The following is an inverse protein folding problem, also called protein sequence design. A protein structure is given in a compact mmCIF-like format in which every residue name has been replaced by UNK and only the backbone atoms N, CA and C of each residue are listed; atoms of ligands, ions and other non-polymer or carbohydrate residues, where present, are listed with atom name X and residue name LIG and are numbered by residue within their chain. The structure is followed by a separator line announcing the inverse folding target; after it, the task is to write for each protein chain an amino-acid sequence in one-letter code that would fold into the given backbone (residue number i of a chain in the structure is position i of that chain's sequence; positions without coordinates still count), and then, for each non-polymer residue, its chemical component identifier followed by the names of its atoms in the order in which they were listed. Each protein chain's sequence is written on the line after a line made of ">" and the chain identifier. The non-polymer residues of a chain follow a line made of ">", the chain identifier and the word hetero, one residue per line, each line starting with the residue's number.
data_IF_102985609509
#
_entry.id   IF_102985609509
#
_cell.length_a   1.000
_cell.length_b   1.000
_cell.length_c   1.000
_cell.angle_alpha   90.00
_cell.angle_beta   90.00
_cell.angle_gamma   90.00
#
_symmetry.space_group_name_H-M   'P 1'
#
loop_
_entity.id
_entity.type
_entity.pdbx_description
1 polymer ?
#
# COMPACT_ATOMS: atom_id res chain seq x y z
N UNK A 1 5.49 -44.25 14.12
CA UNK A 1 6.16 -42.69 13.52
C UNK A 1 5.41 -41.69 12.41
N UNK A 2 4.97 -42.37 11.94
CA UNK A 2 3.89 -41.11 11.07
C UNK A 2 2.71 -40.59 11.19
N UNK A 3 1.85 -40.85 12.14
CA UNK A 3 1.23 -40.38 12.55
C UNK A 3 1.56 -39.08 13.62
N UNK A 4 2.58 -39.31 14.27
CA UNK A 4 3.09 -38.17 15.25
C UNK A 4 4.05 -37.60 14.44
N UNK A 5 4.88 -37.90 13.22
CA UNK A 5 5.22 -36.63 12.42
C UNK A 5 3.90 -35.92 11.67
N UNK A 6 2.83 -36.14 11.41
CA UNK A 6 1.81 -35.39 10.78
C UNK A 6 1.31 -34.92 12.12
N UNK A 7 1.28 -34.98 13.28
CA UNK A 7 0.75 -34.23 14.38
C UNK A 7 1.23 -33.40 14.18
N UNK A 8 3.09 -33.09 14.65
CA UNK A 8 4.05 -32.69 14.92
C UNK A 8 3.98 -31.38 13.81
N UNK A 9 3.96 -31.85 12.48
CA UNK A 9 3.64 -31.25 11.36
C UNK A 9 2.45 -29.95 11.43
N UNK A 10 1.19 -30.04 11.84
CA UNK A 10 0.16 -29.95 11.85
C UNK A 10 -0.12 -28.60 13.37
N UNK A 11 1.06 -29.10 14.26
CA UNK A 11 1.17 -28.05 15.33
C UNK A 11 1.85 -27.17 14.87
N UNK A 12 2.98 -27.44 14.04
CA UNK A 12 3.92 -26.26 13.41
C UNK A 12 3.62 -25.59 12.85
N UNK A 13 2.76 -25.73 12.16
CA UNK A 13 1.43 -25.06 10.87
C UNK A 13 0.45 -24.52 11.63
N UNK A 14 -0.30 -24.74 13.09
CA UNK A 14 -0.73 -23.66 13.46
C UNK A 14 -0.04 -23.04 14.80
N UNK A 15 1.33 -23.18 15.03
CA UNK A 15 1.73 -22.49 15.91
C UNK A 15 2.18 -21.15 15.20
N UNK A 16 2.30 -21.06 13.96
CA UNK A 16 2.42 -19.79 13.52
C UNK A 16 1.46 -18.84 13.89
N UNK A 17 1.25 -18.73 15.47
CA UNK A 17 0.05 -17.53 15.70
C UNK A 17 0.72 -16.25 15.06
N UNK A 18 -0.70 -15.63 14.18
CA UNK A 18 -0.42 -14.60 13.22
C UNK A 18 -0.11 -13.61 14.43
N UNK A 19 1.73 -13.07 13.53
CA UNK A 19 2.13 -11.67 14.26
C UNK A 19 1.11 -11.29 13.67
N UNK A 20 -0.44 -10.55 14.86
CA UNK A 20 -1.28 -9.35 14.14
C UNK A 20 -0.18 -7.97 15.00
N UNK A 21 -0.53 -7.26 14.12
CA UNK A 21 0.44 -5.80 15.01
C UNK A 21 -0.67 -5.38 16.28
N UNK A 22 0.36 -5.28 17.49
CA UNK A 22 -0.40 -5.14 18.67
C UNK A 22 -1.77 -3.54 18.68
N UNK A 23 -2.86 -4.33 18.83
CA UNK A 23 -3.82 -2.94 19.31
C UNK A 23 -2.92 -1.53 19.27
N UNK A 24 -3.69 -0.62 18.70
CA UNK A 24 -3.08 0.81 19.38
C UNK A 24 -3.33 0.96 21.21
N UNK A 25 -2.35 1.41 21.71
CA UNK A 25 -2.69 1.81 23.64
C UNK A 25 -3.91 2.64 23.64
N UNK A 26 -3.83 3.89 22.25
CA UNK A 26 -4.71 4.94 22.66
C UNK A 26 -3.73 6.17 23.32
N UNK A 27 -2.76 5.86 23.72
CA UNK A 27 -1.72 7.27 23.65
C UNK A 27 -0.99 7.41 22.12
N UNK A 28 -0.94 8.86 22.11
CA UNK A 28 -1.21 9.59 20.72
C UNK A 28 0.41 9.24 19.95
N UNK A 29 1.66 9.19 21.30
CA UNK A 29 2.74 9.01 20.85
C UNK A 29 3.19 7.53 20.46
N UNK A 30 2.47 6.56 20.48
CA UNK A 30 2.50 5.39 19.85
C UNK A 30 2.49 5.15 18.80
N UNK A 31 1.21 5.78 18.18
CA UNK A 31 0.80 5.57 17.09
C UNK A 31 1.71 6.16 15.83
N UNK A 32 2.30 5.10 15.04
CA UNK A 32 3.07 4.92 13.51
C UNK A 32 2.24 4.52 12.67
N UNK A 33 1.80 5.68 11.72
CA UNK A 33 0.91 5.54 10.74
C UNK A 33 1.99 5.60 9.49
N UNK A 34 1.57 4.44 8.68
CA UNK A 34 2.44 4.90 7.07
C UNK A 34 1.53 5.57 6.54
N UNK A 35 2.55 6.56 5.86
CA UNK A 35 1.53 7.55 5.32
C UNK A 35 1.82 7.70 3.97
N UNK A 36 0.31 7.84 3.15
CA UNK A 36 0.40 7.65 1.74
C UNK A 36 -0.03 8.81 0.55
N UNK A 37 0.71 9.46 0.12
CA UNK A 37 0.23 10.30 -0.75
C UNK A 37 -1.27 10.11 -1.96
N UNK A 38 -1.95 10.84 -1.87
CA UNK A 38 -2.77 10.64 -3.12
C UNK A 38 -3.04 11.19 -4.11
N UNK A 39 -2.27 10.76 -5.19
CA UNK A 39 -2.60 11.09 -6.80
C UNK A 39 -3.48 11.96 -7.22
N UNK A 40 -4.59 12.21 -6.20
CA UNK A 40 -5.90 12.61 -6.58
C UNK A 40 -5.53 14.61 -6.75
N UNK A 41 -4.50 14.74 -5.65
CA UNK A 41 -4.30 16.70 -5.65
C UNK A 41 -3.12 16.54 -6.92
N UNK A 42 -3.07 15.54 -7.92
CA UNK A 42 -1.65 16.18 -9.17
C UNK A 42 -2.59 15.70 -10.21
N UNK A 43 -3.85 15.47 -10.65
CA UNK A 43 -4.65 14.32 -11.55
C UNK A 43 -4.92 15.92 -12.39
N UNK A 44 -4.63 17.33 -12.10
CA UNK A 44 -5.66 17.72 -13.30
C UNK A 44 -6.98 18.73 -13.31
N UNK A 45 -7.85 17.70 -11.98
CA UNK A 45 -9.33 17.79 -12.00
C UNK A 45 -9.72 18.92 -11.91
N UNK A 46 -9.47 20.27 -11.50
CA UNK A 46 -9.78 21.23 -10.59
C UNK A 46 -8.54 22.21 -11.00
N UNK A 47 -9.22 23.89 -11.80
CA UNK A 47 -8.64 24.95 -12.02
C UNK A 47 -7.64 25.12 -11.07
N UNK A 48 -6.20 25.33 -11.82
CA UNK A 48 -4.80 25.79 -11.06
C UNK A 48 -4.69 24.70 -10.01
N UNK A 49 -4.78 23.50 -10.46
CA UNK A 49 -4.49 22.45 -9.55
C UNK A 49 -2.58 22.03 -10.14
N UNK A 50 -1.55 21.79 -9.59
CA UNK A 50 -1.04 21.11 -10.15
C UNK A 50 -1.12 19.70 -10.42
N UNK A 51 -0.41 19.66 -11.92
CA UNK A 51 -0.78 18.43 -12.91
C UNK A 51 0.67 17.76 -13.00
N UNK A 52 0.87 16.72 -12.47
CA UNK A 52 1.97 15.69 -12.50
C UNK A 52 1.39 14.58 -13.63
N UNK A 53 2.29 13.93 -14.59
CA UNK A 53 2.35 12.58 -14.92
C UNK A 53 2.51 11.53 -13.52
N UNK A 54 2.28 10.36 -13.94
CA UNK A 54 2.34 9.46 -12.43
C UNK A 54 3.89 9.59 -12.27
N UNK A 55 4.74 9.02 -13.36
CA UNK A 55 6.21 9.31 -12.79
C UNK A 55 6.86 10.70 -12.08
N UNK A 56 6.52 11.88 -12.15
CA UNK A 56 6.47 12.76 -11.61
C UNK A 56 5.99 13.03 -10.62
N UNK A 57 4.54 12.46 -10.15
CA UNK A 57 4.36 11.96 -8.77
C UNK A 57 4.64 11.06 -8.16
N UNK A 58 5.34 10.28 -8.44
CA UNK A 58 5.91 9.30 -7.81
C UNK A 58 7.53 9.83 -7.36
N UNK A 59 7.91 10.39 -8.23
CA UNK A 59 9.24 11.42 -7.59
C UNK A 59 8.88 12.71 -6.50
N UNK A 60 8.02 13.04 -7.16
CA UNK A 60 7.36 14.28 -5.75
C UNK A 60 7.14 13.36 -4.62
N UNK A 61 6.37 12.38 -4.45
CA UNK A 61 6.00 11.63 -3.56
C UNK A 61 7.22 11.30 -2.74
N UNK A 62 7.94 9.98 -2.93
CA UNK A 62 9.39 10.28 -2.97
C UNK A 62 10.09 11.59 -1.82
N UNK A 63 10.36 12.76 -2.55
CA UNK A 63 10.79 14.17 -2.22
C UNK A 63 10.06 14.69 -1.00
N UNK A 64 8.69 14.49 -0.88
CA UNK A 64 7.50 14.75 0.36
C UNK A 64 7.59 14.02 1.46
N UNK A 65 8.48 12.72 1.19
CA UNK A 65 8.97 11.69 2.26
C UNK A 65 7.74 10.89 2.91
N UNK A 66 6.67 10.21 1.68
CA UNK A 66 5.40 10.00 2.08
C UNK A 66 5.99 8.04 1.66
N UNK A 67 5.76 7.15 2.93
CA UNK A 67 6.33 5.46 2.18
C UNK A 67 5.43 5.13 1.44
N UNK A 68 4.36 5.48 0.93
CA UNK A 68 3.08 5.07 0.40
C UNK A 68 2.33 5.30 -1.23
N UNK A 69 2.37 5.45 -2.30
CA UNK A 69 1.37 5.97 -2.74
C UNK A 69 -0.19 5.38 -3.11
N UNK A 70 -1.07 6.19 -3.59
CA UNK A 70 -2.09 5.93 -4.26
C UNK A 70 -2.66 6.47 -5.24
N UNK A 71 -2.93 5.48 -6.25
CA UNK A 71 -3.27 6.47 -7.08
C UNK A 71 -4.64 6.91 -7.42
N UNK A 72 -5.10 7.51 -8.33
CA UNK A 72 -6.19 7.51 -8.83
C UNK A 72 -6.66 6.59 -9.86
N UNK A 73 -7.71 5.80 -9.43
CA UNK A 73 -8.35 4.81 -10.50
C UNK A 73 -8.81 5.37 -11.95
N UNK A 74 -8.37 6.71 -12.00
CA UNK A 74 -8.98 7.80 -13.02
C UNK A 74 -8.30 7.80 -14.35
N UNK A 75 -8.11 8.47 -15.38
CA UNK A 75 -7.88 9.40 -16.03
C UNK A 75 -7.52 10.64 -15.85
N UNK A 76 -6.35 11.00 -15.69
CA UNK A 76 -5.08 10.58 -16.32
C UNK A 76 -4.58 9.99 -16.12
N UNK A 77 -4.39 9.69 -14.75
CA UNK A 77 -3.42 8.43 -14.13
C UNK A 77 -4.01 7.30 -14.13
N UNK A 78 -3.36 6.10 -13.64
CA UNK A 78 -3.49 4.88 -13.96
C UNK A 78 -5.31 4.31 -13.78
N UNK A 79 -6.32 4.63 -14.45
CA UNK A 79 -7.47 3.92 -14.65
C UNK A 79 -7.09 2.38 -15.32
N UNK A 80 -7.81 1.31 -14.47
CA UNK A 80 -7.75 0.26 -14.86
C UNK A 80 -8.13 -0.33 -16.08
N UNK A 81 -8.86 0.53 -16.47
CA UNK A 81 -9.41 0.61 -18.20
C UNK A 81 -8.29 0.26 -19.00
N UNK A 82 -7.21 1.50 -18.73
CA UNK A 82 -6.02 1.26 -19.54
C UNK A 82 -4.69 0.64 -19.26
N UNK A 83 -4.57 0.59 -17.49
CA UNK A 83 -3.63 -0.43 -17.40
C UNK A 83 -3.87 -1.77 -17.14
N UNK A 84 -3.48 -2.38 -18.31
CA UNK A 84 -3.93 -4.09 -18.78
C UNK A 84 -2.43 -4.62 -18.04
N UNK A 85 -2.34 -5.85 -18.52
CA UNK A 85 -1.10 -6.48 -17.76
C UNK A 85 0.07 -6.33 -18.64
N UNK A 86 0.23 -5.90 -19.87
CA UNK A 86 1.43 -5.37 -20.16
C UNK A 86 2.04 -3.98 -19.31
N UNK A 87 1.21 -3.14 -18.98
CA UNK A 87 1.61 -2.15 -18.44
C UNK A 87 2.09 -2.14 -16.86
N UNK A 88 1.76 -3.53 -16.31
CA UNK A 88 1.85 -3.80 -15.03
C UNK A 88 3.36 -4.29 -15.23
N UNK A 89 4.16 -4.92 -16.03
CA UNK A 89 4.91 -6.06 -16.42
C UNK A 89 6.08 -5.74 -16.13
#
# INVERSE_FOLDING_TARGET
>A
MKKLLLIITAISLFGFATMAQKTPTGNPSDFKVKTCLHSVSYAGFWRGQARLTVDEFLVKAKELGYEGVMLVAKRPHVSPHDYDQAARA
#
